data_IF_140329309754
#
_entry.id   IF_140329309754
#
_cell.length_a   1.000
_cell.length_b   1.000
_cell.length_c   1.000
_cell.angle_alpha   90.00
_cell.angle_beta   90.00
_cell.angle_gamma   90.00
#
_symmetry.space_group_name_H-M   'P 1'
#
loop_
_entity.id
_entity.type
_entity.pdbx_description
1 polymer ?
#
# COMPACT_ATOMS: atom_id res chain seq x y z
N UNK A 1 7.29 16.61 1.43
CA UNK A 1 5.98 16.11 0.68
C UNK A 1 5.17 15.26 1.39
N UNK A 2 4.15 15.56 1.75
CA UNK A 2 2.98 14.80 2.69
C UNK A 2 2.45 13.23 2.24
N UNK A 3 2.32 12.35 2.67
CA UNK A 3 1.37 11.33 2.18
C UNK A 3 0.36 10.54 3.46
N UNK A 4 -0.92 11.24 3.25
CA UNK A 4 -1.91 10.90 4.07
C UNK A 4 -2.26 9.55 3.74
N UNK A 5 -2.63 8.54 4.69
CA UNK A 5 -3.70 7.40 4.58
C UNK A 5 -4.98 7.27 5.23
N UNK A 6 -6.16 6.47 4.55
CA UNK A 6 -7.74 6.93 4.63
C UNK A 6 -8.44 5.57 4.52
N UNK A 7 -9.03 4.86 5.42
CA UNK A 7 -10.06 3.85 5.77
C UNK A 7 -11.41 4.67 5.87
N UNK A 8 -12.24 4.25 4.90
CA UNK A 8 -13.43 4.78 4.87
C UNK A 8 -13.73 6.52 5.18
N UNK A 9 -12.70 7.11 4.46
CA UNK A 9 -12.59 8.63 5.08
C UNK A 9 -11.90 9.06 5.75
N UNK A 10 -11.77 8.16 6.99
CA UNK A 10 -11.22 8.28 7.75
C UNK A 10 -9.84 8.17 8.37
N UNK A 11 -9.05 9.67 8.51
CA UNK A 11 -7.59 9.84 8.61
C UNK A 11 -6.97 8.65 9.64
N UNK A 12 -6.01 8.10 9.12
CA UNK A 12 -5.11 6.50 9.76
C UNK A 12 -3.81 7.41 9.95
N UNK A 13 -3.10 7.80 9.36
CA UNK A 13 -1.66 8.06 9.30
C UNK A 13 -1.29 9.25 8.46
N UNK A 14 -0.72 9.90 8.51
CA UNK A 14 0.40 10.84 8.17
C UNK A 14 2.09 10.83 8.39
N UNK A 15 2.67 10.26 7.04
CA UNK A 15 4.07 10.96 7.10
C UNK A 15 4.86 11.45 6.02
N UNK A 16 5.39 12.41 6.42
CA UNK A 16 6.52 13.44 6.45
C UNK A 16 7.90 13.08 5.58
N UNK A 17 8.56 11.99 6.41
CA UNK A 17 9.66 11.80 6.34
C UNK A 17 9.86 10.52 6.14
N UNK A 18 11.03 9.99 4.96
CA UNK A 18 10.63 8.46 4.18
C UNK A 18 11.94 7.80 4.48
N UNK A 19 11.93 6.88 4.96
CA UNK A 19 13.20 5.80 4.79
C UNK A 19 13.01 4.74 3.71
N UNK A 20 14.29 4.63 2.81
CA UNK A 20 14.35 3.34 2.21
C UNK A 20 15.17 2.20 2.19
N UNK A 21 15.49 1.63 2.59
CA UNK A 21 16.95 0.64 2.44
C UNK A 21 17.70 0.97 1.03
N UNK A 22 16.70 0.82 0.35
CA UNK A 22 17.96 0.69 -1.47
C UNK A 22 17.92 2.85 -1.80
N UNK A 23 17.40 3.77 -1.13
CA UNK A 23 17.41 4.90 -1.12
C UNK A 23 17.98 5.93 -0.13
N UNK A 24 18.94 6.74 -0.64
CA UNK A 24 19.12 8.31 0.10
C UNK A 24 17.64 8.92 0.75
N UNK A 25 18.09 9.09 2.51
CA UNK A 25 17.05 10.00 2.89
C UNK A 25 16.39 11.25 2.30
N UNK A 26 15.71 11.91 2.56
CA UNK A 26 14.20 11.12 2.21
C UNK A 26 14.02 10.51 1.25
N UNK A 27 13.73 8.88 1.17
CA UNK A 27 12.98 8.52 0.22
C UNK A 27 12.12 9.22 -1.16
N UNK A 28 12.33 8.99 -2.71
CA UNK A 28 11.89 9.60 -3.45
C UNK A 28 10.45 9.46 -3.55
N UNK A 29 9.38 10.17 -3.35
CA UNK A 29 8.16 10.60 -3.69
C UNK A 29 7.88 10.97 -4.73
N UNK A 30 8.70 11.70 -4.77
CA UNK A 30 8.55 13.06 -6.25
C UNK A 30 8.85 12.50 -7.54
N UNK A 31 9.03 11.25 -8.02
CA UNK A 31 8.41 10.74 -9.05
C UNK A 31 7.44 10.18 -9.56
N UNK A 32 6.97 9.72 -10.80
CA UNK A 32 6.20 8.68 -11.51
C UNK A 32 6.09 7.58 -10.74
N UNK A 33 4.72 6.97 -9.96
CA UNK A 33 4.55 5.43 -9.40
C UNK A 33 3.45 4.90 -10.06
N UNK A 34 3.51 3.69 -10.19
CA UNK A 34 2.93 2.85 -10.86
C UNK A 34 1.85 2.12 -9.52
N UNK A 35 0.64 1.77 -9.42
CA UNK A 35 -0.09 0.88 -8.88
C UNK A 35 -0.03 -0.85 -9.01
N UNK A 36 0.70 -1.56 -8.01
CA UNK A 36 0.40 -2.71 -7.99
C UNK A 36 -0.87 -3.59 -6.61
N UNK A 37 -1.32 -4.32 -7.28
CA UNK A 37 -2.34 -4.97 -6.28
C UNK A 37 -2.79 -6.34 -6.43
N UNK A 38 -2.02 -7.11 -5.31
CA UNK A 38 -1.90 -8.86 -5.27
C UNK A 38 -2.39 -9.40 -4.25
N UNK A 39 -2.92 -10.46 -4.48
CA UNK A 39 -2.76 -11.22 -3.17
C UNK A 39 -1.51 -12.48 -3.19
N UNK A 40 -0.89 -11.87 -2.02
CA UNK A 40 0.36 -12.98 -1.92
C UNK A 40 -0.61 -14.18 -0.93
N UNK A 41 0.60 -15.33 -1.15
CA UNK A 41 0.15 -16.36 -0.50
C UNK A 41 1.58 -17.13 0.19
N UNK A 42 2.16 -16.55 1.81
CA UNK A 42 2.71 -17.03 2.41
C UNK A 42 3.93 -16.00 2.41
N UNK A 43 4.95 -15.90 3.29
CA UNK A 43 6.23 -14.81 2.87
C UNK A 43 6.77 -14.64 4.77
N UNK A 44 7.78 -14.19 4.88
CA UNK A 44 8.51 -13.50 5.50
C UNK A 44 7.74 -12.71 7.09
N UNK A 45 6.95 -11.87 6.69
CA UNK A 45 6.11 -11.41 7.27
C UNK A 45 4.47 -11.93 7.70
N UNK A 46 4.16 -12.30 7.01
CA UNK A 46 2.86 -13.01 6.72
C UNK A 46 2.21 -14.17 7.80
N UNK A 47 3.59 -15.08 7.84
CA UNK A 47 3.76 -16.66 7.74
C UNK A 47 3.13 -17.09 6.70
N UNK A 48 3.80 -18.76 6.55
CA UNK A 48 2.89 -19.35 5.95
C UNK A 48 1.91 -20.01 6.09
N UNK A 49 1.02 -20.36 5.04
CA UNK A 49 -0.61 -20.62 5.06
C UNK A 49 -0.24 -22.09 5.95
N UNK A 50 -1.54 -22.60 6.94
CA UNK A 50 -1.53 -23.77 7.48
C UNK A 50 -2.27 -24.59 7.73
N UNK A 51 -3.17 -25.58 8.54
CA UNK A 51 -4.27 -26.03 7.99
C UNK A 51 -5.78 -25.32 8.62
N UNK A 52 -5.51 -24.36 9.23
CA UNK A 52 -6.45 -23.48 9.21
C UNK A 52 -6.92 -22.11 7.78
N UNK A 53 -6.16 -22.65 7.17
CA UNK A 53 -6.27 -21.53 5.66
C UNK A 53 -7.28 -22.27 4.84
N UNK A 54 -8.29 -21.41 4.62
CA UNK A 54 -9.15 -21.74 4.49
C UNK A 54 -9.01 -21.33 2.10
N UNK A 55 -8.90 -22.09 0.98
CA UNK A 55 -8.63 -21.45 -0.10
C UNK A 55 -10.02 -21.98 -0.91
N UNK A 56 -10.28 -21.42 -1.97
CA UNK A 56 -9.61 -20.35 -2.22
C UNK A 56 -10.41 -18.98 -1.64
N UNK A 57 -9.20 -18.03 -1.73
CA UNK A 57 -9.47 -16.41 -1.35
C UNK A 57 -9.68 -15.84 -2.64
N UNK A 58 -9.79 -14.36 -2.42
CA UNK A 58 -10.33 -13.73 -3.60
C UNK A 58 -10.27 -11.76 -3.29
N UNK A 59 -9.48 -10.73 -3.88
CA UNK A 59 -9.61 -9.63 -3.47
C UNK A 59 -10.60 -8.95 -4.09
N UNK A 60 -11.78 -8.53 -4.04
CA UNK A 60 -12.48 -7.83 -4.90
C UNK A 60 -12.69 -6.38 -4.85
N UNK A 61 -12.62 -5.82 -6.01
CA UNK A 61 -12.13 -4.42 -6.47
C UNK A 61 -12.88 -4.15 -7.29
N UNK A 62 -13.63 -3.13 -6.87
CA UNK A 62 -14.57 -2.38 -7.46
C UNK A 62 -14.15 -1.47 -8.38
N UNK A 63 -13.39 -0.37 -8.11
CA UNK A 63 -13.02 0.24 -8.50
C UNK A 63 -11.64 1.21 -7.98
N UNK A 64 -10.51 1.60 -8.72
CA UNK A 64 -9.47 2.39 -8.57
C UNK A 64 -9.93 3.58 -9.26
N UNK A 65 -9.49 4.65 -8.15
CA UNK A 65 -9.75 6.22 -9.14
C UNK A 65 -8.48 6.78 -8.54
N UNK A 66 -8.25 7.69 -9.46
CA UNK A 66 -7.08 8.74 -8.86
C UNK A 66 -7.35 9.66 -9.54
N UNK A 67 -7.23 11.09 -8.38
CA UNK A 67 -7.60 12.10 -8.44
C UNK A 67 -6.23 13.19 -8.59
N UNK A 68 -6.72 14.20 -9.15
CA UNK A 68 -5.59 15.24 -9.27
C UNK A 68 -6.16 16.45 -8.61
N UNK A 69 -5.47 17.09 -7.95
CA UNK A 69 -6.18 19.04 -6.65
C UNK A 69 -5.93 19.63 -7.96
N UNK A 70 -7.44 19.90 -8.67
CA UNK A 70 -7.90 21.00 -8.99
C UNK A 70 -7.14 22.34 -8.68
N UNK A 71 -6.33 23.20 -9.36
CA UNK A 71 -5.06 24.20 -9.02
C UNK A 71 -6.45 25.29 -8.99
#
# INVERSE_FOLDING_TARGET
GEIRWYVDGQHYQTQTEWYSEGHPFPAPFDQPFHLLLNVAVGGNWPGPPDSTTTFPQKMMVDYVRVYRRVK
#
